data_IF_892276982789
#
_entry.id   IF_892276982789
#
_cell.length_a   1.000
_cell.length_b   1.000
_cell.length_c   1.000
_cell.angle_alpha   90.00
_cell.angle_beta   90.00
_cell.angle_gamma   90.00
#
_symmetry.space_group_name_H-M   'P 1'
#
loop_
_entity.id
_entity.type
_entity.pdbx_description
1 polymer ?
#
# COMPACT_ATOMS: atom_id res chain seq x y z
N UNK A 1 7.39 -2.63 -1.07
CA UNK A 1 6.64 -4.38 -0.78
C UNK A 1 5.65 -4.65 -0.02
N UNK A 2 4.36 -5.42 -0.25
CA UNK A 2 3.55 -5.69 0.60
C UNK A 2 3.17 -7.24 0.05
N UNK A 3 2.77 -7.60 1.10
CA UNK A 3 2.84 -9.36 1.19
C UNK A 3 1.50 -9.84 2.41
N UNK A 4 0.55 -10.18 1.22
CA UNK A 4 -0.90 -9.68 1.84
C UNK A 4 -0.81 -11.53 2.96
N UNK A 5 -1.51 -11.30 3.85
CA UNK A 5 -1.83 -12.78 4.52
C UNK A 5 -2.76 -13.24 3.93
N UNK A 6 -2.83 -14.88 3.25
CA UNK A 6 -4.35 -15.20 2.38
C UNK A 6 -5.80 -15.61 3.37
N UNK A 7 -5.14 -15.82 4.84
CA UNK A 7 -6.16 -16.12 6.17
C UNK A 7 -7.04 -14.61 6.38
N UNK A 8 -6.46 -13.68 6.37
CA UNK A 8 -7.02 -12.51 7.00
C UNK A 8 -8.54 -12.26 6.54
N UNK A 9 -9.07 -12.17 7.41
CA UNK A 9 -11.23 -12.23 7.20
C UNK A 9 -11.54 -12.02 6.06
N UNK A 10 -11.17 -10.77 5.99
CA UNK A 10 -11.73 -9.52 4.72
C UNK A 10 -10.52 -9.64 3.03
N UNK A 11 -9.93 -9.99 3.69
CA UNK A 11 -8.79 -9.95 2.22
C UNK A 11 -8.14 -8.06 2.25
N UNK A 12 -8.66 -7.16 2.94
CA UNK A 12 -8.43 -6.13 3.22
C UNK A 12 -7.20 -5.89 2.73
N UNK A 13 -6.09 -6.53 3.37
CA UNK A 13 -4.35 -6.00 3.00
C UNK A 13 -4.45 -6.01 1.98
N UNK A 14 -5.31 -7.09 0.62
CA UNK A 14 -5.02 -7.15 -0.97
C UNK A 14 -5.05 -5.77 -1.42
N UNK A 15 -6.85 -5.16 -0.69
CA UNK A 15 -7.56 -3.96 -1.21
C UNK A 15 -6.46 -3.03 -0.74
N UNK A 16 -5.80 -2.50 0.26
CA UNK A 16 -5.02 -1.75 0.87
C UNK A 16 -3.76 -1.38 0.41
N UNK A 17 -2.90 -2.30 -0.26
CA UNK A 17 -2.17 -2.81 -1.08
C UNK A 17 -2.01 -2.26 -2.35
N UNK A 18 -3.43 -2.43 -2.99
CA UNK A 18 -3.81 -2.23 -4.57
C UNK A 18 -3.91 -0.78 -5.15
N UNK A 19 -4.62 0.06 -4.19
CA UNK A 19 -4.47 1.60 -3.68
C UNK A 19 -2.79 1.89 -4.12
N UNK A 20 -2.06 1.92 -3.91
CA UNK A 20 -0.48 1.90 -3.80
C UNK A 20 -0.18 1.49 -5.28
N UNK A 21 -0.28 0.00 -5.53
CA UNK A 21 0.11 -1.02 -6.45
C UNK A 21 -0.53 -0.17 -8.17
N UNK A 22 -1.42 0.19 -8.13
CA UNK A 22 -2.33 0.33 -9.52
C UNK A 22 -1.33 2.03 -9.63
N UNK A 23 -1.37 2.93 -9.09
CA UNK A 23 -0.06 3.86 -9.13
C UNK A 23 1.20 3.54 -9.20
N UNK A 24 1.63 2.62 -9.67
CA UNK A 24 2.83 2.14 -9.62
C UNK A 24 4.19 2.30 -8.24
N UNK A 25 3.29 2.66 -6.95
CA UNK A 25 4.14 2.75 -5.38
C UNK A 25 4.19 1.82 -5.11
N UNK A 26 3.76 0.21 -5.26
CA UNK A 26 4.52 -0.45 -4.34
C UNK A 26 4.44 -1.46 -5.57
N UNK A 27 4.62 -2.79 -5.23
CA UNK A 27 4.77 -3.82 -5.41
C UNK A 27 3.88 -5.26 -4.55
N UNK A 28 2.65 -6.04 -4.97
CA UNK A 28 2.43 -6.79 -4.28
C UNK A 28 2.80 -8.32 -4.67
N UNK A 29 2.74 -9.41 -3.92
CA UNK A 29 2.98 -10.64 -3.69
C UNK A 29 2.45 -11.46 -2.67
N UNK A 30 1.32 -12.35 -2.87
CA UNK A 30 0.37 -12.82 -2.25
C UNK A 30 1.06 -13.93 -1.45
N UNK A 31 1.23 -14.19 -0.05
CA UNK A 31 1.93 -14.86 0.96
C UNK A 31 2.56 -16.40 0.24
N UNK A 32 1.24 -16.70 -0.28
CA UNK A 32 1.15 -18.32 -0.33
C UNK A 32 1.67 -18.57 -1.95
N UNK A 33 2.29 -17.38 -2.43
CA UNK A 33 3.10 -17.19 -4.23
C UNK A 33 4.39 -17.02 -3.68
N UNK A 34 4.62 -16.28 -2.46
CA UNK A 34 6.12 -16.08 -1.99
C UNK A 34 7.02 -16.93 -1.52
N UNK A 35 8.25 -16.99 -2.30
CA UNK A 35 8.92 -17.70 -2.48
C UNK A 35 10.53 -17.31 -2.74
N UNK A 36 11.68 -17.94 -1.68
CA UNK A 36 12.73 -17.39 -1.49
C UNK A 36 13.64 -17.02 -2.92
N UNK A 37 13.28 -18.11 -3.68
CA UNK A 37 13.55 -17.44 -5.13
C UNK A 37 13.03 -15.99 -5.82
N UNK A 38 11.89 -16.08 -5.61
CA UNK A 38 11.34 -14.80 -5.85
C UNK A 38 11.49 -13.40 -5.29
N UNK A 39 11.71 -13.58 -3.88
CA UNK A 39 12.20 -12.46 -3.19
C UNK A 39 13.56 -12.19 -3.40
N UNK A 40 14.44 -13.06 -3.40
CA UNK A 40 15.98 -12.48 -3.88
C UNK A 40 16.07 -11.97 -5.11
N UNK A 41 15.31 -12.51 -6.54
CA UNK A 41 15.30 -12.00 -7.57
C UNK A 41 14.82 -10.23 -7.38
N UNK A 42 13.94 -10.13 -7.04
CA UNK A 42 12.98 -8.85 -6.61
C UNK A 42 13.60 -8.34 -5.66
N UNK A 43 14.75 -8.53 -4.49
CA UNK A 43 15.62 -7.66 -4.14
C UNK A 43 16.53 -7.03 -5.00
N UNK A 44 17.14 -8.01 -5.83
CA UNK A 44 18.27 -7.58 -6.80
C UNK A 44 18.41 -6.69 -7.61
N UNK A 45 16.62 -6.61 -8.37
CA UNK A 45 16.11 -5.76 -9.47
C UNK A 45 15.73 -4.62 -8.72
N UNK A 46 15.06 -4.28 -7.86
CA UNK A 46 15.44 -3.09 -7.40
C UNK A 46 16.52 -2.56 -6.49
N UNK A 47 17.51 -3.58 -5.98
CA UNK A 47 18.79 -2.63 -5.91
C UNK A 47 19.60 -2.02 -6.54
N UNK A 48 19.61 -3.08 -7.95
CA UNK A 48 20.03 -2.30 -9.21
C UNK A 48 19.03 -0.91 -9.71
N UNK A 49 18.10 -0.93 -9.98
CA UNK A 49 17.30 -0.10 -10.43
C UNK A 49 17.01 1.10 -9.16
N UNK A 50 17.95 2.23 -8.86
CA UNK A 50 17.35 3.51 -8.18
C UNK A 50 17.11 4.50 -8.69
N UNK A 51 16.28 3.97 -10.14
CA UNK A 51 15.41 5.39 -10.56
C UNK A 51 13.71 4.96 -10.29
N UNK A 52 14.17 3.30 -10.58
CA UNK A 52 12.46 2.93 -10.13
C UNK A 52 12.03 2.79 -8.86
N UNK A 53 13.23 2.97 -7.70
CA UNK A 53 12.55 3.17 -5.89
C UNK A 53 12.56 4.44 -5.99
N UNK A 54 13.39 5.79 -6.78
CA UNK A 54 12.96 7.01 -6.54
C UNK A 54 11.11 7.24 -7.02
N UNK A 55 10.97 6.72 -8.44
CA UNK A 55 9.94 6.70 -8.76
C UNK A 55 8.59 6.34 -7.76
N UNK A 56 8.79 5.09 -7.42
CA UNK A 56 7.73 4.44 -6.43
C UNK A 56 7.66 5.42 -5.19
N UNK A 57 8.90 5.69 -4.93
CA UNK A 57 8.76 6.71 -3.42
C UNK A 57 7.99 7.96 -3.70
N UNK A 58 7.87 8.84 -4.97
CA UNK A 58 7.51 9.81 -5.36
C UNK A 58 5.84 9.73 -5.14
N UNK A 59 5.51 8.13 -6.08
CA UNK A 59 3.91 8.00 -6.44
C UNK A 59 3.57 7.65 -5.06
N UNK A 60 3.92 6.93 -4.10
CA UNK A 60 3.88 6.68 -2.76
C UNK A 60 3.13 7.87 -1.82
N UNK A 61 4.46 8.75 -1.99
CA UNK A 61 4.20 10.31 -1.36
C UNK A 61 3.01 11.56 -1.33
N UNK A 62 2.96 10.77 -2.98
CA UNK A 62 1.63 11.81 -3.61
C UNK A 62 0.00 10.50 -3.12
N UNK A 63 0.09 9.65 -2.71
CA UNK A 63 -0.70 9.12 -2.69
C UNK A 63 -1.03 8.98 -0.76
N UNK A 64 0.06 9.77 -0.16
CA UNK A 64 -0.43 9.95 0.98
C UNK A 64 -1.36 10.72 1.56
N UNK A 65 -2.47 10.76 2.20
CA UNK A 65 -4.04 11.06 2.50
C UNK A 65 -3.35 11.91 3.73
N UNK A 66 -2.64 12.84 3.72
CA UNK A 66 -2.56 13.97 5.19
C UNK A 66 -3.30 14.09 5.88
N UNK A 67 -4.27 14.50 6.10
CA UNK A 67 -5.48 15.22 6.26
C UNK A 67 -6.61 14.01 6.80
N UNK A 68 -6.33 12.96 7.20
CA UNK A 68 -7.42 11.33 7.08
C UNK A 68 -8.14 11.88 8.60
N UNK A 69 -7.30 12.26 9.45
CA UNK A 69 -7.70 12.56 10.98
C UNK A 69 -8.79 13.50 10.69
N UNK A 70 -8.76 15.01 10.19
CA UNK A 70 -9.38 15.58 10.18
C UNK A 70 -10.64 15.42 9.89
N UNK A 71 -10.41 14.97 8.49
CA UNK A 71 -11.78 14.05 7.73
C UNK A 71 -12.97 13.64 8.42
N UNK A 72 -12.03 12.93 9.32
CA UNK A 72 -12.85 11.82 10.38
C UNK A 72 -12.99 12.32 11.20
N UNK A 73 -12.52 13.46 12.29
CA UNK A 73 -13.55 14.31 13.13
C UNK A 73 -14.53 14.97 12.44
N UNK A 74 -14.30 15.77 11.27
CA UNK A 74 -15.46 16.42 10.69
C UNK A 74 -16.60 15.72 10.32
N UNK A 75 -16.39 14.69 10.00
CA UNK A 75 -17.82 13.30 10.01
C UNK A 75 -18.29 13.42 11.47
N UNK A 76 -17.64 12.84 12.18
CA UNK A 76 -18.22 12.86 13.56
C UNK A 76 -18.87 13.98 13.98
N UNK A 77 -18.22 14.91 13.76
CA UNK A 77 -18.90 16.86 14.60
C UNK A 77 -20.14 16.79 13.15
N UNK A 78 -20.39 16.28 12.35
CA UNK A 78 -21.49 16.84 11.43
C UNK A 78 -22.35 15.80 12.02
N UNK A 79 -22.28 14.92 11.68
CA UNK A 79 -23.42 13.46 12.78
C UNK A 79 -23.99 14.16 14.18
N UNK A 80 -23.04 13.89 15.01
CA UNK A 80 -23.23 14.50 16.52
C UNK A 80 -24.04 16.01 16.23
N UNK A 81 -24.32 17.09 15.31
CA UNK A 81 -24.87 17.96 15.47
C UNK A 81 -26.00 17.39 15.18
N UNK A 82 -26.40 16.70 13.89
CA UNK A 82 -28.02 16.47 13.57
C UNK A 82 -28.75 15.31 14.40
N UNK A 83 -28.30 15.40 15.26
CA UNK A 83 -29.01 14.48 16.51
C UNK A 83 -29.01 15.28 17.60
#
# INVERSE_FOLDING_TARGET
MFVPFPYAVDDHQTVNAQYLQKEGAAIIRQQNELTPGWLSQQWLQLEQDRALLRDMSIKARGLAMTDATEKVVEQVRRFAREQ
#
